data_IF_583451207259
#
_entry.id   IF_583451207259
#
_cell.length_a   1.000
_cell.length_b   1.000
_cell.length_c   1.000
_cell.angle_alpha   90.00
_cell.angle_beta   90.00
_cell.angle_gamma   90.00
#
_symmetry.space_group_name_H-M   'P 1'
#
loop_
_entity.id
_entity.type
_entity.pdbx_description
1 polymer ?
#
# COMPACT_ATOMS: atom_id res chain seq x y z
N UNK A 1 19.00 4.34 -1.42
CA UNK A 1 19.16 6.16 -1.34
C UNK A 1 20.17 6.16 -0.81
N UNK A 2 21.76 6.49 -1.86
CA UNK A 2 22.94 6.85 -1.36
C UNK A 2 22.80 8.50 -1.18
N UNK A 3 23.08 8.86 0.24
CA UNK A 3 22.59 10.38 0.63
C UNK A 3 23.45 11.21 -0.02
N UNK A 4 23.69 12.11 -1.09
CA UNK A 4 24.49 12.92 -1.58
C UNK A 4 25.16 12.77 -3.18
N UNK A 5 24.23 11.72 -3.61
CA UNK A 5 24.30 11.81 -5.13
C UNK A 5 23.26 12.38 -6.45
N UNK A 6 23.13 13.53 -5.58
CA UNK A 6 21.36 14.33 -6.38
C UNK A 6 21.63 15.91 -6.56
N UNK A 7 21.60 16.12 -7.97
CA UNK A 7 21.98 17.54 -8.56
C UNK A 7 20.93 17.86 -8.43
N UNK A 8 20.89 18.97 -7.02
CA UNK A 8 20.50 19.98 -6.16
C UNK A 8 20.58 19.58 -4.90
N UNK A 9 21.01 21.01 -3.98
CA UNK A 9 21.31 20.73 -2.37
C UNK A 9 20.46 21.99 -2.02
N UNK A 10 19.01 21.10 -1.69
CA UNK A 10 17.46 21.86 -0.89
C UNK A 10 18.23 21.09 0.91
N UNK A 11 17.96 21.64 1.76
CA UNK A 11 17.98 21.92 3.17
C UNK A 11 17.01 20.81 3.49
N UNK A 12 16.97 20.23 4.53
CA UNK A 12 15.53 19.80 4.88
C UNK A 12 14.21 20.84 5.77
N UNK A 13 14.74 21.92 5.69
CA UNK A 13 14.15 23.11 5.90
C UNK A 13 13.71 23.89 4.58
N UNK A 14 13.90 23.61 3.67
CA UNK A 14 13.51 24.32 2.54
C UNK A 14 12.64 23.15 1.67
N UNK A 15 11.89 22.18 2.45
CA UNK A 15 11.04 21.58 2.22
C UNK A 15 9.73 21.76 2.78
N UNK A 16 8.55 22.11 1.96
CA UNK A 16 7.26 22.50 2.90
C UNK A 16 7.14 21.31 3.99
N UNK A 17 6.83 22.06 4.97
CA UNK A 17 6.38 21.17 5.85
C UNK A 17 4.40 21.27 6.28
N UNK A 18 4.20 19.91 6.96
CA UNK A 18 2.59 19.76 7.26
C UNK A 18 1.77 20.90 6.92
N UNK A 19 0.89 21.63 7.30
CA UNK A 19 -0.53 22.44 6.50
C UNK A 19 0.22 22.70 5.39
N UNK A 20 1.44 22.88 5.08
CA UNK A 20 2.03 23.81 3.40
C UNK A 20 2.07 22.46 2.34
N UNK A 21 2.48 21.21 3.08
CA UNK A 21 2.44 20.37 2.12
C UNK A 21 1.28 19.56 1.89
N UNK A 22 0.16 19.83 2.81
CA UNK A 22 -1.38 19.64 2.70
C UNK A 22 -2.34 20.03 1.48
N UNK A 23 -1.90 21.70 1.54
CA UNK A 23 -2.54 22.97 0.85
C UNK A 23 -2.08 22.73 -1.06
N UNK A 24 -0.69 22.20 -1.29
CA UNK A 24 -0.07 21.59 -1.91
C UNK A 24 -0.75 20.49 -2.61
N UNK A 25 -1.02 19.53 -1.94
CA UNK A 25 -1.57 18.44 -2.49
C UNK A 25 -3.40 18.66 -2.77
N UNK A 26 -4.08 19.30 -2.06
CA UNK A 26 -5.36 19.37 -2.61
C UNK A 26 -5.74 20.34 -3.27
N UNK A 27 -4.47 21.49 -3.75
CA UNK A 27 -4.56 22.32 -4.58
C UNK A 27 -3.93 21.04 -6.02
N UNK A 28 -3.40 20.10 -6.11
CA UNK A 28 -2.91 19.86 -7.16
C UNK A 28 -4.17 18.85 -7.65
N UNK A 29 -5.02 18.12 -6.43
CA UNK A 29 -5.89 17.46 -6.45
C UNK A 29 -6.95 18.33 -7.05
N UNK A 30 -7.51 19.27 -6.96
CA UNK A 30 -8.31 20.40 -7.36
C UNK A 30 -7.91 20.15 -8.66
N UNK A 31 -6.92 20.66 -9.42
CA UNK A 31 -6.32 20.97 -11.05
C UNK A 31 -6.58 19.67 -11.57
N UNK A 32 -6.64 18.75 -11.01
CA UNK A 32 -6.41 17.54 -11.73
C UNK A 32 -7.85 17.25 -12.08
N UNK A 33 -8.31 17.38 -10.70
CA UNK A 33 -9.99 16.98 -11.07
C UNK A 33 -10.49 17.95 -12.24
N UNK A 34 -10.32 19.69 -11.90
CA UNK A 34 -10.55 20.37 -13.53
C UNK A 34 -10.53 19.79 -14.46
N UNK A 35 -9.14 19.34 -14.50
CA UNK A 35 -8.33 18.29 -16.11
C UNK A 35 -9.42 17.55 -16.40
N UNK A 36 -10.36 16.87 -15.28
CA UNK A 36 -10.85 15.06 -15.77
C UNK A 36 -10.45 14.46 -15.22
N UNK A 37 -9.84 14.53 -14.64
CA UNK A 37 -8.80 13.11 -13.56
C UNK A 37 -9.51 12.90 -12.52
N UNK A 38 -9.72 11.77 -12.59
CA UNK A 38 -10.70 11.12 -11.32
C UNK A 38 -9.51 10.40 -10.41
N UNK A 39 -10.05 10.94 -8.71
CA UNK A 39 -9.03 10.15 -8.21
C UNK A 39 -9.32 8.65 -7.88
N UNK A 40 -8.09 8.22 -8.37
CA UNK A 40 -8.24 6.06 -8.08
C UNK A 40 -7.66 6.00 -6.69
N UNK A 41 -6.86 6.00 -6.15
CA UNK A 41 -6.71 5.57 -4.85
C UNK A 41 -5.33 6.49 -4.79
N UNK A 42 -5.25 6.75 -3.13
CA UNK A 42 -3.61 7.82 -2.73
C UNK A 42 -3.25 8.64 -3.15
N UNK A 43 -2.40 8.87 -4.29
CA UNK A 43 -1.29 9.53 -5.33
C UNK A 43 -1.68 9.33 -6.63
N UNK A 44 -2.52 8.23 -7.30
CA UNK A 44 -2.96 7.59 -8.20
C UNK A 44 -3.98 8.93 -8.88
N UNK A 45 -4.14 9.32 -10.25
CA UNK A 45 -4.75 9.82 -10.68
C UNK A 45 -5.60 9.62 -12.34
N UNK A 46 -7.02 9.27 -12.82
CA UNK A 46 -7.09 8.58 -14.45
C UNK A 46 -8.38 9.30 -15.05
N UNK A 47 -7.90 9.32 -16.21
CA UNK A 47 -9.31 9.77 -16.67
C UNK A 47 -10.29 8.62 -16.51
N UNK A 48 -11.41 9.26 -16.88
CA UNK A 48 -12.96 8.19 -16.73
C UNK A 48 -12.78 7.25 -18.31
N UNK A 49 -12.07 7.84 -19.12
CA UNK A 49 -11.55 6.57 -20.11
C UNK A 49 -10.43 5.42 -19.71
N UNK A 50 -9.39 5.83 -18.78
CA UNK A 50 -8.65 4.84 -18.55
C UNK A 50 -9.27 3.90 -18.05
N UNK A 51 -8.81 2.36 -18.24
CA UNK A 51 -8.80 0.89 -17.68
C UNK A 51 -8.89 0.90 -16.09
N UNK A 52 -7.83 1.95 -15.17
CA UNK A 52 -7.41 2.27 -14.10
C UNK A 52 -9.43 2.74 -13.15
N UNK A 53 -9.62 3.69 -13.72
CA UNK A 53 -10.79 4.35 -13.07
C UNK A 53 -12.15 3.08 -13.68
N UNK A 54 -12.27 2.17 -14.95
CA UNK A 54 -13.21 1.65 -15.38
C UNK A 54 -13.00 0.48 -14.03
N UNK A 55 -11.83 -0.26 -13.75
CA UNK A 55 -11.60 -1.47 -13.06
C UNK A 55 -11.90 -0.79 -11.61
N UNK A 56 -11.63 0.56 -11.02
CA UNK A 56 -12.06 0.60 -9.88
C UNK A 56 -13.15 1.30 -9.69
N UNK A 57 -14.55 1.56 -10.65
CA UNK A 57 -15.93 1.77 -10.58
C UNK A 57 -16.67 0.23 -10.51
N UNK A 58 -15.79 -0.57 -11.20
CA UNK A 58 -16.43 -2.41 -11.18
C UNK A 58 -15.42 -2.99 -9.77
N UNK A 59 -14.88 -2.34 -9.11
CA UNK A 59 -14.01 -3.37 -7.90
C UNK A 59 -13.31 -4.29 -8.51
N UNK A 60 -12.48 -4.39 -9.30
CA UNK A 60 -11.68 -4.97 -9.94
C UNK A 60 -9.62 -4.34 -9.81
N UNK A 61 -10.07 -3.03 -9.47
CA UNK A 61 -8.64 -2.79 -9.17
C UNK A 61 -8.30 -3.33 -8.14
N UNK A 62 -6.54 -3.41 -9.11
CA UNK A 62 -5.87 -4.29 -7.95
C UNK A 62 -4.43 -3.11 -7.39
N UNK A 63 -3.45 -3.70 -6.87
CA UNK A 63 -2.24 -2.97 -6.61
C UNK A 63 -1.12 -4.04 -5.96
N UNK A 64 -0.26 -3.76 -6.97
CA UNK A 64 1.20 -4.77 -6.69
C UNK A 64 2.31 -3.74 -6.32
N UNK A 65 3.47 -4.20 -6.39
CA UNK A 65 4.72 -3.57 -6.10
C UNK A 65 4.71 -1.94 -7.00
N UNK A 66 4.32 -1.95 -8.23
CA UNK A 66 4.38 -0.95 -9.08
C UNK A 66 3.14 0.10 -8.64
N UNK A 67 2.38 -0.67 -7.77
CA UNK A 67 1.11 0.92 -7.74
C UNK A 67 -0.15 -0.29 -7.94
N UNK A 68 -1.41 0.86 -8.64
CA UNK A 68 -2.82 0.09 -9.25
C UNK A 68 -2.40 0.22 -10.77
N UNK A 69 -3.16 -1.51 -10.46
CA UNK A 69 -3.58 -2.00 -12.13
C UNK A 69 -4.85 -2.12 -12.29
N UNK A 70 -5.29 -1.62 -13.27
CA UNK A 70 -5.97 -2.60 -13.82
C UNK A 70 -6.36 -4.08 -14.22
N UNK A 71 -5.35 -5.13 -13.88
CA UNK A 71 -5.44 -6.25 -14.32
C UNK A 71 -4.62 -7.20 -13.02
N UNK A 72 -5.50 -7.98 -12.52
CA UNK A 72 -5.09 -9.26 -11.63
C UNK A 72 -4.46 -9.98 -11.66
N UNK A 73 -2.93 -9.95 -11.69
CA UNK A 73 -2.30 -11.17 -11.97
C UNK A 73 -2.03 -12.14 -10.55
N UNK A 74 -2.03 -13.53 -10.56
CA UNK A 74 -1.51 -14.19 -9.37
C UNK A 74 0.13 -14.30 -9.37
N UNK A 75 1.17 -13.87 -10.38
CA UNK A 75 2.26 -14.01 -10.45
C UNK A 75 3.05 -12.38 -11.28
N UNK A 76 3.89 -11.90 -10.98
CA UNK A 76 4.82 -11.07 -11.59
C UNK A 76 6.30 -11.52 -11.09
N UNK A 77 6.80 -11.48 -12.02
CA UNK A 77 8.53 -11.69 -12.25
C UNK A 77 9.15 -10.97 -12.33
N UNK A 78 9.74 -10.11 -11.56
CA UNK A 78 10.69 -9.04 -11.69
C UNK A 78 12.15 -9.55 -12.18
N UNK A 79 12.13 -8.64 -13.52
CA UNK A 79 13.29 -8.65 -14.26
C UNK A 79 14.30 -7.53 -13.85
N UNK A 80 15.57 -8.04 -13.64
CA UNK A 80 16.88 -6.91 -13.89
C UNK A 80 17.29 -6.41 -11.98
N UNK A 81 18.22 -6.04 -11.23
CA UNK A 81 18.61 -5.52 -10.56
C UNK A 81 17.62 -4.75 -9.79
N UNK A 82 17.80 -5.43 -8.41
CA UNK A 82 16.72 -4.84 -7.45
C UNK A 82 15.40 -5.21 -7.33
N UNK A 83 14.66 -5.74 -8.73
CA UNK A 83 13.98 -6.09 -8.83
C UNK A 83 12.78 -6.96 -7.89
N UNK A 84 11.30 -6.96 -7.72
CA UNK A 84 10.94 -7.79 -6.92
C UNK A 84 9.93 -8.32 -7.41
N UNK A 85 10.13 -9.94 -7.64
CA UNK A 85 8.60 -10.98 -7.87
C UNK A 85 7.55 -11.22 -6.40
N UNK A 86 6.45 -10.70 -6.88
CA UNK A 86 5.49 -11.06 -6.53
C UNK A 86 4.47 -11.97 -6.84
N UNK A 87 4.09 -13.16 -5.89
CA UNK A 87 3.41 -14.24 -5.60
C UNK A 87 2.15 -13.81 -4.91
N UNK A 88 0.93 -14.56 -5.00
CA UNK A 88 0.06 -14.67 -3.83
C UNK A 88 0.87 -15.64 -2.72
N UNK A 89 1.54 -16.43 -2.91
CA UNK A 89 2.34 -17.07 -1.50
C UNK A 89 3.37 -16.21 -1.09
N UNK A 90 4.12 -15.22 -1.96
CA UNK A 90 5.37 -14.94 -1.60
C UNK A 90 6.18 -14.11 -2.64
N UNK A 91 7.33 -13.30 -1.63
CA UNK A 91 7.75 -11.91 -2.26
C UNK A 91 9.32 -12.72 -2.54
N UNK A 92 9.63 -12.47 -3.69
CA UNK A 92 11.29 -12.85 -4.29
C UNK A 92 12.13 -11.20 -4.76
N UNK A 93 13.25 -11.07 -3.92
CA UNK A 93 13.88 -9.68 -4.46
C UNK A 93 15.36 -10.33 -5.11
N UNK A 94 15.65 -9.83 -6.33
CA UNK A 94 16.72 -9.97 -6.90
C UNK A 94 18.02 -8.99 -6.18
N UNK A 95 19.02 -9.16 -6.66
CA UNK A 95 20.53 -8.63 -5.88
C UNK A 95 20.02 -7.23 -6.35
N UNK A 96 20.83 -6.33 -5.62
CA UNK A 96 20.54 -4.79 -6.22
C UNK A 96 21.88 -4.38 -6.90
N UNK A 97 23.08 -4.94 -6.49
CA UNK A 97 23.49 -4.30 -7.53
C UNK A 97 24.30 -4.98 -8.80
N UNK A 98 24.22 -3.97 -10.01
CA UNK A 98 24.12 -4.52 -11.40
C UNK A 98 25.08 -5.50 -11.99
N UNK A 99 26.60 -5.16 -11.35
CA UNK A 99 27.52 -6.11 -11.32
C UNK A 99 27.41 -7.61 -10.96
N UNK A 100 26.73 -7.74 -9.92
CA UNK A 100 26.45 -9.05 -9.56
C UNK A 100 25.52 -9.64 -10.16
N UNK A 101 23.82 -9.00 -10.25
CA UNK A 101 23.31 -9.07 -10.98
C UNK A 101 23.35 -9.54 -12.23
N UNK A 102 24.51 -9.09 -12.92
CA UNK A 102 24.79 -9.36 -14.73
C UNK A 102 25.69 -10.73 -14.52
N UNK A 103 26.37 -10.89 -13.23
CA UNK A 103 27.63 -12.13 -13.32
C UNK A 103 26.74 -13.36 -12.51
N UNK A 104 25.93 -13.34 -11.92
CA UNK A 104 24.49 -14.25 -11.81
C UNK A 104 23.91 -14.69 -12.88
N UNK A 105 23.54 -14.08 -13.54
CA UNK A 105 22.62 -14.25 -14.78
C UNK A 105 23.73 -15.15 -15.91
N UNK A 106 24.69 -14.31 -15.97
CA UNK A 106 25.46 -15.01 -16.87
C UNK A 106 25.67 -16.41 -17.05
N UNK A 107 26.26 -16.94 -15.56
CA UNK A 107 26.36 -18.14 -14.89
C UNK A 107 25.00 -19.02 -15.14
N UNK A 108 23.59 -18.48 -15.33
CA UNK A 108 22.82 -19.41 -15.29
C UNK A 108 22.21 -19.21 -13.58
N UNK A 109 22.42 -18.94 -13.12
CA UNK A 109 21.94 -18.77 -11.29
C UNK A 109 20.64 -17.48 -11.54
N UNK A 110 19.76 -17.91 -10.62
CA UNK A 110 18.75 -16.87 -10.30
C UNK A 110 19.30 -16.23 -9.32
N UNK A 111 19.27 -14.56 -9.63
CA UNK A 111 19.91 -13.60 -8.68
C UNK A 111 19.36 -13.45 -7.23
N UNK A 112 18.77 -13.72 -6.97
CA UNK A 112 17.85 -14.04 -6.00
C UNK A 112 18.89 -13.66 -4.29
N UNK A 113 18.67 -12.45 -3.81
CA UNK A 113 18.81 -12.17 -2.67
C UNK A 113 18.43 -12.49 -1.36
N UNK A 114 16.87 -12.49 -1.29
CA UNK A 114 16.12 -12.79 -0.37
C UNK A 114 14.68 -12.89 -1.11
N UNK A 115 14.07 -13.68 -0.12
CA UNK A 115 12.48 -13.63 -0.20
C UNK A 115 11.42 -13.66 0.92
N UNK A 116 10.67 -13.59 0.97
CA UNK A 116 9.41 -14.10 2.19
C UNK A 116 8.16 -14.97 1.68
N UNK A 117 8.31 -16.19 2.45
CA UNK A 117 7.31 -16.92 1.72
C UNK A 117 5.79 -16.50 2.73
N UNK A 118 4.56 -16.72 2.08
CA UNK A 118 3.58 -16.27 3.46
C UNK A 118 2.74 -17.35 3.81
N UNK A 119 2.70 -17.16 5.25
CA UNK A 119 1.66 -18.54 5.79
C UNK A 119 0.20 -18.31 5.56
N UNK A 120 -0.43 -18.98 6.61
CA UNK A 120 -1.81 -18.47 6.09
C UNK A 120 -2.46 -17.21 7.26
N UNK A 121 -1.68 -16.95 7.94
CA UNK A 121 -2.46 -15.29 8.35
C UNK A 121 -1.89 -14.34 7.68
N UNK A 122 -0.65 -14.52 7.09
CA UNK A 122 -0.07 -13.33 5.84
C UNK A 122 -0.66 -13.39 4.77
N UNK A 123 -1.25 -14.25 4.51
CA UNK A 123 -2.32 -14.64 3.00
C UNK A 123 -3.48 -13.57 3.52
N UNK A 124 -4.47 -13.88 4.67
CA UNK A 124 -5.69 -13.56 5.32
C UNK A 124 -5.38 -12.25 5.30
N UNK A 125 -4.37 -11.67 6.13
CA UNK A 125 -3.91 -10.19 6.13
C UNK A 125 -3.34 -9.59 5.20
N UNK A 126 -3.07 -10.22 4.20
CA UNK A 126 -2.91 -9.33 2.99
C UNK A 126 -4.35 -9.33 2.04
N UNK A 127 -5.25 -10.06 2.44
CA UNK A 127 -6.13 -9.54 1.35
C UNK A 127 -6.91 -8.64 2.29
N UNK A 128 -7.06 -8.64 3.60
CA UNK A 128 -7.65 -7.31 4.22
C UNK A 128 -6.97 -5.94 4.16
N UNK A 129 -5.64 -5.60 3.56
CA UNK A 129 -5.14 -4.92 3.48
C UNK A 129 -5.30 -4.27 2.20
N UNK A 130 -5.32 -5.74 0.87
CA UNK A 130 -5.51 -5.40 -0.55
C UNK A 130 -7.27 -5.05 -0.65
N UNK A 131 -8.11 -5.22 0.43
CA UNK A 131 -9.45 -5.10 -0.33
C UNK A 131 -9.61 -3.54 0.48
N UNK A 132 -8.73 -2.47 1.54
CA UNK A 132 -8.77 -1.75 2.33
C UNK A 132 -8.30 -0.45 1.08
N UNK A 133 -6.96 -1.24 0.57
CA UNK A 133 -6.14 -0.38 -0.23
C UNK A 133 -7.16 -0.02 -1.85
N UNK A 134 -7.74 -0.83 -2.06
CA UNK A 134 -8.17 -0.86 -3.43
C UNK A 134 -10.00 -0.66 -3.23
N UNK A 135 -10.63 -1.00 -2.28
CA UNK A 135 -12.10 -0.71 -2.25
C UNK A 135 -12.71 -0.13 -0.66
N UNK A 136 -11.31 0.37 -0.28
CA UNK A 136 -11.66 0.77 0.91
C UNK A 136 -13.29 0.44 2.18
N UNK A 137 -13.10 -0.87 1.85
CA UNK A 137 -13.78 -2.04 3.04
C UNK A 137 -12.97 -3.01 3.00
N UNK A 138 -13.45 -3.89 4.37
CA UNK A 138 -13.08 -5.42 3.76
C UNK A 138 -14.49 -5.61 5.06
N UNK A 139 -14.02 -7.59 4.91
CA UNK A 139 -15.35 -7.93 5.64
C UNK A 139 -14.43 -9.37 6.16
N UNK A 140 -15.23 -10.17 6.93
CA UNK A 140 -14.74 -11.61 8.01
C UNK A 140 -15.97 -11.95 8.16
N UNK A 141 -16.77 -12.55 7.39
CA UNK A 141 -18.08 -13.19 8.11
C UNK A 141 -18.27 -14.61 8.28
N UNK A 142 -16.64 -15.17 7.62
CA UNK A 142 -16.54 -16.61 8.12
C UNK A 142 -15.11 -16.62 8.58
N UNK A 143 -14.46 -18.10 8.94
CA UNK A 143 -13.28 -18.06 9.34
C UNK A 143 -12.26 -17.69 8.15
N UNK A 144 -12.48 -18.30 6.96
CA UNK A 144 -11.39 -18.07 5.79
C UNK A 144 -11.17 -16.51 6.06
N UNK A 145 -11.46 -15.45 6.69
CA UNK A 145 -10.80 -14.00 6.80
C UNK A 145 -10.53 -13.58 7.85
N UNK A 146 -10.97 -14.59 9.00
CA UNK A 146 -10.44 -14.74 10.57
C UNK A 146 -9.16 -14.57 10.74
N UNK A 147 -8.10 -13.92 11.53
CA UNK A 147 -6.96 -14.20 12.32
C UNK A 147 -6.81 -13.86 14.03
N UNK A 148 -5.72 -13.98 14.63
CA UNK A 148 -5.94 -13.85 15.83
C UNK A 148 -6.11 -12.69 16.40
N UNK A 149 -5.83 -12.06 15.80
CA UNK A 149 -5.01 -10.37 16.13
C UNK A 149 -5.84 -9.57 15.51
N UNK A 150 -7.44 -10.02 14.71
CA UNK A 150 -8.27 -9.44 14.54
C UNK A 150 -9.16 -8.49 14.78
N UNK A 151 -9.78 -9.39 16.36
CA UNK A 151 -10.58 -8.33 17.04
C UNK A 151 -9.85 -7.36 17.71
N UNK A 152 -8.48 -7.43 18.49
CA UNK A 152 -7.63 -6.83 18.52
C UNK A 152 -7.11 -5.18 18.15
N UNK A 153 -7.48 -5.38 16.54
CA UNK A 153 -6.79 -4.37 15.67
C UNK A 153 -8.37 -3.68 15.46
N UNK A 154 -9.19 -4.38 15.42
CA UNK A 154 -10.63 -3.44 15.48
C UNK A 154 -10.94 -2.70 16.85
N UNK A 155 -10.90 -3.41 18.05
CA UNK A 155 -10.50 -2.59 19.21
C UNK A 155 -10.40 -1.15 19.13
N UNK A 156 -8.50 -1.56 18.56
CA UNK A 156 -7.46 -0.35 18.14
C UNK A 156 -8.27 0.64 17.22
N UNK A 157 -9.04 0.42 16.53
CA UNK A 157 -9.15 1.76 15.55
C UNK A 157 -10.05 2.37 16.20
N UNK A 158 -10.89 2.30 17.35
CA UNK A 158 -11.58 3.05 18.13
C UNK A 158 -11.68 5.01 18.25
N UNK A 159 -10.49 5.39 17.90
CA UNK A 159 -10.28 6.69 17.92
C UNK A 159 -10.65 6.94 16.39
N UNK A 160 -10.14 6.81 15.18
CA UNK A 160 -10.50 6.94 13.93
C UNK A 160 -11.80 6.50 13.89
N UNK A 161 -12.92 5.51 14.51
CA UNK A 161 -14.33 5.72 14.29
C UNK A 161 -14.59 6.40 15.00
N UNK A 162 -14.20 7.12 15.88
CA UNK A 162 -14.63 8.23 16.71
C UNK A 162 -14.38 9.51 15.80
N UNK A 163 -13.40 9.62 15.08
CA UNK A 163 -13.18 10.66 14.18
C UNK A 163 -13.87 10.92 13.25
N UNK A 164 -14.77 9.61 12.81
CA UNK A 164 -15.48 9.75 11.56
C UNK A 164 -14.47 9.12 10.60
N UNK A 165 -13.52 8.82 10.71
CA UNK A 165 -12.42 8.31 9.10
C UNK A 165 -13.17 6.98 9.05
N UNK A 166 -13.47 5.67 9.68
CA UNK A 166 -14.43 4.65 9.36
C UNK A 166 -15.24 4.16 10.29
N UNK A 167 -16.25 3.20 9.89
CA UNK A 167 -16.98 2.69 10.20
C UNK A 167 -16.61 0.74 10.68
N UNK A 168 -17.11 0.56 11.55
CA UNK A 168 -16.85 -0.78 12.38
C UNK A 168 -18.59 -1.32 11.72
N UNK A 169 -18.40 -2.48 11.58
CA UNK A 169 -20.38 -3.02 11.72
C UNK A 169 -19.93 -4.18 11.83
N UNK A 170 -21.04 -5.43 11.78
CA UNK A 170 -20.71 -6.40 12.68
C UNK A 170 -19.83 -6.89 11.17
N UNK A 171 -18.86 -8.00 11.67
CA UNK A 171 -17.84 -8.53 10.61
C UNK A 171 -17.83 -7.60 9.84
N UNK A 172 -17.37 -6.15 9.43
CA UNK A 172 -17.23 -5.66 8.39
C UNK A 172 -16.36 -4.66 9.11
N UNK A 173 -15.33 -3.83 8.03
CA UNK A 173 -15.12 -2.28 8.33
C UNK A 173 -14.93 -1.33 6.74
N UNK A 174 -15.41 -0.25 7.03
CA UNK A 174 -15.71 0.87 5.53
C UNK A 174 -15.05 2.16 6.04
N UNK A 175 -13.85 2.62 5.18
CA UNK A 175 -13.03 3.65 5.35
C UNK A 175 -14.36 4.46 4.75
N UNK A 176 -14.68 5.85 5.11
CA UNK A 176 -15.32 7.07 4.83
C UNK A 176 -14.42 7.86 3.58
N UNK A 177 -14.85 8.47 3.45
CA UNK A 177 -14.74 9.80 2.31
C UNK A 177 -13.51 10.30 2.99
N UNK A 178 -13.90 10.62 3.91
CA UNK A 178 -12.98 11.72 5.13
C UNK A 178 -11.79 10.42 5.84
N UNK A 179 -12.14 9.45 5.86
CA UNK A 179 -10.64 8.41 6.45
C UNK A 179 -10.21 7.84 4.71
N UNK A 180 -10.18 8.14 3.54
CA UNK A 180 -9.40 8.03 2.31
C UNK A 180 -8.09 7.91 2.39
N UNK A 181 -7.70 9.77 2.46
CA UNK A 181 -6.40 10.47 2.63
C UNK A 181 -5.77 9.19 3.75
N UNK A 182 -6.15 8.72 4.98
CA UNK A 182 -5.56 7.96 6.00
C UNK A 182 -5.79 6.56 6.04
N UNK A 183 -5.44 5.91 4.69
CA UNK A 183 -6.27 4.74 4.40
C UNK A 183 -4.87 3.46 4.96
N UNK A 184 -3.27 4.26 4.80
CA UNK A 184 -2.32 4.03 5.17
C UNK A 184 -2.12 3.49 6.20
N UNK A 185 -2.48 4.49 7.20
CA UNK A 185 -2.63 4.41 8.78
C UNK A 185 -3.27 3.47 9.41
N UNK A 186 -4.90 3.58 8.41
CA UNK A 186 -5.98 2.54 8.89
C UNK A 186 -5.21 0.82 8.54
N UNK A 187 -4.62 0.95 7.23
CA UNK A 187 -4.13 -0.77 6.60
C UNK A 187 -2.72 -1.13 7.74
N UNK A 188 -1.87 0.39 8.55
CA UNK A 188 -0.92 -0.66 9.72
C UNK A 188 -1.43 -0.92 10.48
N UNK A 189 -2.76 -0.56 11.12
CA UNK A 189 -2.94 -1.68 12.19
C UNK A 189 -3.57 -3.08 11.67
N UNK A 190 -3.39 -3.61 10.97
CA UNK A 190 -3.48 -4.45 10.25
C UNK A 190 -2.23 -5.61 10.12
N UNK A 191 -1.10 -4.46 10.01
CA UNK A 191 0.66 -5.26 9.70
C UNK A 191 0.71 -5.92 11.66
N UNK A 192 0.61 -6.84 11.71
CA UNK A 192 0.77 -7.69 12.77
C UNK A 192 1.69 -8.21 12.67
N UNK A 193 3.18 -8.47 12.16
CA UNK A 193 4.70 -8.01 12.42
C UNK A 193 5.00 -7.26 13.12
N UNK A 194 4.60 -5.79 12.46
CA UNK A 194 4.83 -4.52 13.02
C UNK A 194 5.02 -4.62 14.69
N UNK A 195 3.49 -4.63 14.86
CA UNK A 195 2.57 -5.16 16.33
C UNK A 195 3.28 -5.69 16.83
N UNK A 196 3.40 -6.96 16.91
CA UNK A 196 4.20 -8.21 17.23
C UNK A 196 5.77 -7.68 17.91
N UNK A 197 6.60 -7.36 16.89
CA UNK A 197 7.83 -6.54 16.83
C UNK A 197 7.96 -5.82 17.56
N UNK A 198 7.41 -4.41 17.97
CA UNK A 198 7.04 -3.28 18.71
C UNK A 198 5.95 -2.62 19.41
N UNK A 199 5.40 -3.73 20.11
CA UNK A 199 4.11 -3.11 20.87
C UNK A 199 3.58 -2.22 21.31
N UNK A 200 4.73 -0.99 21.24
CA UNK A 200 4.63 0.60 22.49
C UNK A 200 4.98 1.38 20.76
N UNK A 201 5.05 0.92 19.28
CA UNK A 201 5.38 2.03 18.52
C UNK A 201 4.07 2.74 18.54
N UNK A 202 4.09 4.03 18.26
CA UNK A 202 2.85 5.39 17.85
C UNK A 202 3.18 4.29 16.57
N UNK A 203 1.44 3.68 15.82
CA UNK A 203 1.74 3.58 14.90
C UNK A 203 1.33 4.26 13.57
N UNK A 204 0.75 5.19 13.97
CA UNK A 204 0.45 6.22 12.91
C UNK A 204 1.16 7.61 12.37
N UNK A 205 1.89 6.92 11.24
CA UNK A 205 2.64 7.93 10.54
C UNK A 205 2.07 9.18 10.47
N UNK A 206 2.95 10.25 10.86
CA UNK A 206 2.88 11.90 10.82
C UNK A 206 2.25 12.33 9.12
N UNK A 207 2.48 10.98 8.15
CA UNK A 207 2.09 11.39 6.96
C UNK A 207 0.53 11.09 6.41
N UNK A 208 0.13 12.57 6.27
CA UNK A 208 -1.33 12.55 5.72
C UNK A 208 -0.88 13.80 4.91
#
# INVERSE_FOLDING_TARGET
>A
WLKGNGQRGYLDEDLPQGEKKRKQYEEGKKLLSQAGYMQIGIDHFALSSDRLYTSMKNEALHRNFMGYTASKTQLMVGLGASSISDSWYGFAQNVKNLEEYAHLVEKGIFPIYRGHILNEEDQIVRKHILNLMCRFETSWPDDAMYFEDLPRIIDGLWEMEADGLLKVSYKSLEITPKGRPFVRNICMAFDVLLYRKSPETRLFSMTV
#
